data_IF_771798227432
#
_entry.id   IF_771798227432
#
_cell.length_a   1.000
_cell.length_b   1.000
_cell.length_c   1.000
_cell.angle_alpha   90.00
_cell.angle_beta   90.00
_cell.angle_gamma   90.00
#
_symmetry.space_group_name_H-M   'P 1'
#
loop_
_entity.id
_entity.type
_entity.pdbx_description
1 polymer ?
#
# COMPACT_ATOMS: atom_id res chain seq x y z
N UNK A 1 -9.49 -2.24 -17.19
CA UNK A 1 -8.01 -3.01 -16.42
C UNK A 1 -8.42 -2.20 -14.63
N UNK A 2 -8.52 -3.13 -13.68
CA UNK A 2 -8.54 -3.29 -12.64
C UNK A 2 -6.86 -2.85 -12.13
N UNK A 3 -6.49 -1.81 -11.45
CA UNK A 3 -5.19 -1.65 -10.53
C UNK A 3 -5.41 -2.74 -9.60
N UNK A 4 -4.05 -3.75 -9.26
CA UNK A 4 -4.00 -4.18 -7.81
C UNK A 4 -3.15 -3.84 -7.02
N UNK A 5 -3.90 -4.23 -5.66
CA UNK A 5 -3.30 -3.35 -4.62
C UNK A 5 -3.13 -4.83 -3.66
N UNK A 6 -2.09 -4.84 -3.09
CA UNK A 6 -1.67 -5.96 -1.92
C UNK A 6 -1.86 -4.80 -0.22
N UNK A 7 -2.72 -5.77 0.49
CA UNK A 7 -2.42 -5.18 1.46
C UNK A 7 -1.99 -6.47 2.65
N UNK A 8 -1.10 -5.79 3.23
CA UNK A 8 -0.15 -6.32 4.21
C UNK A 8 -0.83 -6.22 5.49
N UNK A 9 -1.22 -6.63 6.49
CA UNK A 9 -1.77 -6.16 7.68
C UNK A 9 -2.33 -7.38 8.77
N UNK A 10 -1.88 -7.48 9.84
CA UNK A 10 -1.79 -8.69 10.16
C UNK A 10 -3.27 -8.85 11.21
N UNK A 11 -4.10 -7.83 11.23
CA UNK A 11 -5.41 -7.87 12.14
C UNK A 11 -6.05 -7.94 11.16
N UNK A 12 -7.01 -9.17 11.35
CA UNK A 12 -7.52 -10.12 10.26
C UNK A 12 -9.28 -8.57 9.98
N UNK A 13 -9.34 -8.48 10.90
CA UNK A 13 -10.53 -7.64 10.94
C UNK A 13 -10.68 -6.16 10.03
N UNK A 14 -9.28 -5.91 10.21
CA UNK A 14 -8.72 -4.31 9.19
C UNK A 14 -8.62 -4.61 8.30
N UNK A 15 -7.84 -6.05 7.75
CA UNK A 15 -7.49 -6.44 6.38
C UNK A 15 -9.15 -7.01 5.82
N UNK A 16 -9.91 -7.22 6.35
CA UNK A 16 -11.20 -7.28 5.59
C UNK A 16 -11.85 -6.35 5.32
N UNK A 17 -11.61 -5.27 6.30
CA UNK A 17 -12.66 -3.91 6.07
C UNK A 17 -11.68 -3.40 4.73
N UNK A 18 -10.35 -3.06 4.73
CA UNK A 18 -9.83 -2.70 3.43
C UNK A 18 -10.15 -3.03 2.46
N UNK A 19 -9.58 -4.45 2.45
CA UNK A 19 -10.38 -5.18 0.99
C UNK A 19 -11.62 -5.49 0.27
N UNK A 20 -12.11 -5.11 1.54
CA UNK A 20 -13.73 -4.98 1.19
C UNK A 20 -14.18 -3.20 0.50
N UNK A 21 -13.52 -2.32 1.35
CA UNK A 21 -13.44 -0.90 0.43
C UNK A 21 -13.17 -0.56 -0.85
N UNK A 22 -11.65 -1.70 -1.39
CA UNK A 22 -10.74 -1.14 -2.01
C UNK A 22 -11.72 -2.15 -2.92
N UNK A 23 -12.45 -2.80 -2.99
CA UNK A 23 -13.01 -3.85 -4.04
C UNK A 23 -13.94 -3.02 -4.49
N UNK A 24 -15.14 -2.04 -3.26
CA UNK A 24 -16.17 -1.36 -3.77
C UNK A 24 -15.24 -0.28 -4.57
N UNK A 25 -14.23 0.02 -4.56
CA UNK A 25 -13.93 1.29 -5.58
C UNK A 25 -13.22 0.77 -6.50
N UNK A 26 -12.97 -0.72 -7.17
CA UNK A 26 -13.24 -1.38 -8.09
C UNK A 26 -11.84 -2.13 -8.56
N UNK A 27 -10.99 -2.13 -7.42
CA UNK A 27 -9.50 -2.24 -7.62
C UNK A 27 -9.60 -4.09 -7.39
N UNK A 28 -8.60 -4.60 -7.76
CA UNK A 28 -8.17 -6.18 -7.44
C UNK A 28 -7.48 -6.02 -5.95
N UNK A 29 -7.70 -6.82 -5.29
CA UNK A 29 -7.23 -7.15 -3.53
C UNK A 29 -6.77 -8.31 -3.31
N UNK A 30 -5.29 -8.21 -3.01
CA UNK A 30 -4.93 -9.30 -2.30
C UNK A 30 -4.55 -9.46 -0.85
N UNK A 31 -4.59 -9.87 -0.21
CA UNK A 31 -4.38 -9.48 1.65
C UNK A 31 -3.21 -10.26 2.27
N UNK A 32 -2.56 -9.73 2.76
CA UNK A 32 -1.39 -10.91 3.34
C UNK A 32 -1.03 -10.30 4.67
N UNK A 33 -0.87 -11.38 5.48
CA UNK A 33 -0.93 -11.42 6.87
C UNK A 33 0.47 -11.05 7.97
N UNK A 34 1.26 -11.09 7.19
CA UNK A 34 2.57 -11.39 7.31
C UNK A 34 3.61 -10.79 6.49
N UNK A 35 4.78 -9.95 7.39
CA UNK A 35 6.10 -9.51 6.89
C UNK A 35 7.08 -10.17 6.00
N UNK A 36 6.75 -11.71 6.34
CA UNK A 36 8.20 -12.44 5.42
C UNK A 36 7.33 -12.83 4.51
N UNK A 37 5.90 -13.48 4.57
CA UNK A 37 5.38 -13.81 3.19
C UNK A 37 5.16 -12.75 2.21
N UNK A 38 4.70 -11.31 2.54
CA UNK A 38 4.91 -10.47 1.93
C UNK A 38 6.18 -10.23 0.88
N UNK A 39 7.24 -10.24 1.53
CA UNK A 39 8.31 -10.36 0.72
C UNK A 39 8.84 -11.12 0.02
N UNK A 40 7.99 -12.36 -0.08
CA UNK A 40 8.14 -13.25 -1.25
C UNK A 40 7.37 -12.90 -2.22
N UNK A 41 5.74 -12.38 -2.08
CA UNK A 41 5.18 -12.58 -2.90
C UNK A 41 5.15 -11.25 -3.62
N UNK A 42 5.35 -10.27 -2.92
CA UNK A 42 5.93 -8.45 -3.81
C UNK A 42 6.76 -9.22 -4.95
N UNK A 43 7.80 -9.91 -4.48
CA UNK A 43 8.76 -10.14 -5.90
C UNK A 43 8.15 -10.89 -6.71
N UNK A 44 7.20 -12.20 -6.64
CA UNK A 44 6.81 -12.81 -7.46
C UNK A 44 5.68 -11.89 -8.49
N UNK A 45 4.76 -11.36 -7.64
CA UNK A 45 3.96 -10.22 -8.54
C UNK A 45 4.00 -9.41 -8.06
N UNK A 46 4.59 -8.24 -8.26
CA UNK A 46 4.28 -6.89 -8.48
C UNK A 46 2.74 -5.97 -7.91
N UNK A 47 2.39 -5.82 -7.32
CA UNK A 47 1.27 -4.86 -7.42
C UNK A 47 1.46 -3.47 -7.42
N UNK A 48 0.24 -2.95 -7.61
CA UNK A 48 0.42 -1.37 -8.32
C UNK A 48 0.03 -0.52 -7.45
N UNK A 49 0.13 -1.20 -6.24
CA UNK A 49 0.07 -0.40 -5.11
C UNK A 49 -0.22 -1.20 -3.89
N UNK A 50 0.97 -0.86 -2.69
CA UNK A 50 1.14 -1.95 -1.49
C UNK A 50 0.49 -1.01 -0.08
N UNK A 51 0.28 -1.34 0.78
CA UNK A 51 -0.58 -0.81 1.87
C UNK A 51 0.19 -1.45 2.95
N UNK A 52 1.15 -0.92 3.94
CA UNK A 52 1.93 -1.51 4.51
C UNK A 52 1.54 -1.25 6.03
N UNK A 53 0.93 -2.17 7.21
CA UNK A 53 0.98 -1.72 8.51
C UNK A 53 2.77 -2.27 9.01
N UNK A 54 3.00 -0.84 9.74
CA UNK A 54 4.49 -0.87 10.10
C UNK A 54 4.83 -2.16 11.11
N UNK A 55 3.72 -2.39 12.06
CA UNK A 55 4.38 -3.46 12.88
C UNK A 55 3.56 -5.28 12.41
N UNK A 56 4.10 -5.77 11.41
CA UNK A 56 3.87 -7.20 11.16
C UNK A 56 5.02 -7.91 11.70
N UNK A 57 3.93 -9.14 11.64
CA UNK A 57 5.25 -10.34 12.17
C UNK A 57 5.91 -10.50 10.90
N UNK A 58 7.39 -11.70 11.58
CA UNK A 58 8.03 -11.63 10.69
C UNK A 58 9.09 -10.92 10.36
N UNK A 59 8.58 -10.12 9.00
CA UNK A 59 9.31 -8.88 8.24
C UNK A 59 8.73 -7.72 9.36
N UNK A 60 9.09 -6.87 10.08
CA UNK A 60 8.20 -5.17 10.23
C UNK A 60 8.10 -4.38 8.83
N UNK A 61 6.88 -3.98 8.99
CA UNK A 61 6.77 -2.75 7.99
C UNK A 61 7.74 -2.21 7.22
N UNK A 62 8.56 -1.39 8.18
CA UNK A 62 9.39 -0.62 7.83
C UNK A 62 10.72 -1.52 6.90
N UNK A 63 11.32 -2.10 7.45
CA UNK A 63 12.32 -3.50 6.71
C UNK A 63 11.88 -3.91 5.78
N UNK A 64 9.99 -4.35 5.33
CA UNK A 64 10.15 -4.35 4.20
C UNK A 64 9.83 -3.12 2.89
N UNK A 65 9.24 -2.22 3.91
CA UNK A 65 9.63 -0.64 2.86
C UNK A 65 11.09 -0.83 2.16
N UNK A 66 11.66 -0.68 2.94
CA UNK A 66 13.46 -0.67 2.87
C UNK A 66 13.85 -1.92 1.67
N UNK A 67 13.58 -2.95 2.04
CA UNK A 67 13.67 -4.39 0.92
C UNK A 67 13.47 -3.82 -0.43
N UNK A 68 12.46 -3.63 -0.08
CA UNK A 68 10.81 -3.37 -1.36
C UNK A 68 11.60 -1.99 -2.38
N UNK A 69 12.67 -0.60 -1.68
CA UNK A 69 13.24 0.31 -2.31
C UNK A 69 14.55 -0.42 -3.22
N UNK A 70 15.14 -1.28 -2.55
CA UNK A 70 16.40 -1.96 -2.94
C UNK A 70 16.62 -2.81 -4.03
N UNK A 71 15.24 -2.87 -4.50
CA UNK A 71 15.17 -4.12 -5.45
C UNK A 71 14.89 -3.24 -6.70
N UNK A 72 15.18 -3.95 -8.00
CA UNK A 72 15.14 -2.60 -9.32
C UNK A 72 13.32 -3.29 -9.70
N UNK A 73 12.90 -4.20 -9.24
CA UNK A 73 11.10 -4.52 -9.80
C UNK A 73 10.15 -4.01 -8.99
N UNK A 74 10.87 -3.57 -7.50
CA UNK A 74 9.76 -2.85 -6.35
C UNK A 74 10.08 -1.53 -6.23
N UNK A 75 11.45 -0.78 -6.80
CA UNK A 75 11.85 0.49 -6.43
C UNK A 75 10.93 1.73 -6.65
N UNK A 76 9.97 1.96 -7.71
CA UNK A 76 9.23 2.54 -7.59
C UNK A 76 7.83 2.11 -6.96
N UNK A 77 7.16 1.37 -6.37
CA UNK A 77 6.45 0.57 -6.45
C UNK A 77 5.36 1.48 -5.38
N UNK A 78 4.11 2.39 -5.60
CA UNK A 78 4.14 2.83 -4.31
C UNK A 78 3.16 2.46 -3.46
N UNK A 79 4.20 3.03 -2.05
CA UNK A 79 3.40 2.15 -0.89
C UNK A 79 3.26 3.04 0.21
N UNK A 80 1.95 3.13 0.85
CA UNK A 80 1.61 3.69 1.27
C UNK A 80 1.59 2.56 2.88
N UNK A 81 1.90 3.42 4.33
CA UNK A 81 2.62 2.89 5.66
C UNK A 81 1.48 3.35 6.57
N UNK A 82 0.61 2.11 7.59
CA UNK A 82 -0.03 2.47 8.55
C UNK A 82 0.82 2.40 9.67
N UNK A 83 0.26 3.45 9.95
CA UNK A 83 1.19 3.82 11.65
C UNK A 83 0.25 3.87 12.70
N UNK A 84 0.28 3.61 13.88
CA UNK A 84 -0.20 3.81 15.03
C UNK A 84 -0.29 5.33 15.75
N UNK A 85 -1.13 6.08 16.28
CA UNK A 85 -1.15 7.23 16.78
C UNK A 85 0.05 7.13 17.68
N UNK A 86 1.13 8.35 18.37
CA UNK A 86 2.32 8.65 18.83
C UNK A 86 3.37 8.12 18.01
N UNK A 87 3.27 7.37 17.24
CA UNK A 87 4.34 6.81 16.36
C UNK A 87 5.41 8.29 15.69
N UNK A 88 5.30 9.26 15.45
CA UNK A 88 5.57 10.24 14.81
C UNK A 88 6.61 10.48 14.00
N UNK A 89 8.10 9.82 15.39
CA UNK A 89 9.17 9.68 14.89
C UNK A 89 9.54 8.41 13.98
N UNK A 90 8.92 7.44 14.51
CA UNK A 90 8.57 6.22 13.19
C UNK A 90 7.99 6.56 12.64
N UNK A 91 7.29 7.28 12.47
CA UNK A 91 7.02 8.06 10.98
C UNK A 91 8.10 8.70 9.81
N UNK A 92 9.12 9.88 10.59
CA UNK A 92 9.68 10.30 10.62
C UNK A 92 10.99 9.22 9.69
N UNK A 93 11.24 8.28 10.41
CA UNK A 93 11.83 7.25 9.47
C UNK A 93 11.44 6.38 8.58
N UNK A 94 10.06 6.49 8.57
CA UNK A 94 9.70 5.50 7.40
C UNK A 94 9.99 6.24 5.99
N UNK A 95 9.63 7.54 6.12
CA UNK A 95 9.58 8.50 5.40
C UNK A 95 11.11 8.33 4.61
N UNK A 96 12.20 8.20 5.40
CA UNK A 96 13.61 8.16 5.67
C UNK A 96 13.86 6.54 4.87
N UNK A 97 13.21 5.43 4.67
CA UNK A 97 12.96 4.50 4.03
C UNK A 97 12.29 4.45 2.32
N UNK A 98 11.74 5.31 2.50
CA UNK A 98 11.28 5.44 1.26
C UNK A 98 9.77 5.13 1.13
N UNK A 99 8.61 5.30 2.13
CA UNK A 99 6.93 5.24 2.18
C UNK A 99 6.96 6.44 1.45
N UNK A 100 6.00 6.32 0.29
CA UNK A 100 5.27 7.39 -0.23
C UNK A 100 3.91 8.45 0.46
N UNK A 101 3.65 7.82 1.16
CA UNK A 101 2.43 8.53 2.23
C UNK A 101 2.33 7.47 3.23
N UNK A 102 1.69 8.15 4.45
CA UNK A 102 1.30 7.83 5.94
C UNK A 102 -0.06 7.85 6.27
N UNK A 103 -1.08 6.84 6.98
CA UNK A 103 -1.70 7.09 7.47
C UNK A 103 -1.80 6.90 9.01
N UNK A 104 -2.79 7.66 10.12
CA UNK A 104 -2.08 7.31 11.37
C UNK A 104 -3.39 6.62 11.27
N UNK A 105 -3.63 5.13 12.44
CA UNK A 105 -4.10 4.48 13.14
C UNK A 105 -5.16 5.40 14.03
N UNK A 106 -6.02 5.25 14.57
CA UNK A 106 -7.56 5.10 13.41
C UNK A 106 -7.55 6.40 12.67
N UNK A 107 -8.02 5.85 11.21
CA UNK A 107 -7.82 6.72 10.04
C UNK A 107 -9.49 6.37 9.64
N UNK A 108 -9.74 7.55 8.98
CA UNK A 108 -11.29 7.16 7.81
C UNK A 108 -11.30 6.55 6.65
N UNK A 109 -11.71 5.92 6.44
CA UNK A 109 -11.93 4.85 5.86
C UNK A 109 -11.86 5.75 3.93
N UNK A 110 -12.82 7.19 3.84
CA UNK A 110 -12.56 7.23 2.91
C UNK A 110 -11.74 8.22 2.40
N UNK A 111 -10.76 8.78 3.93
CA UNK A 111 -9.70 9.75 3.44
C UNK A 111 -8.72 8.27 2.89
N UNK A 112 -8.18 7.20 3.24
CA UNK A 112 -7.55 6.14 2.85
C UNK A 112 -7.52 6.45 1.21
N UNK A 113 -9.24 5.83 0.63
CA UNK A 113 -9.31 5.37 -0.44
C UNK A 113 -9.08 6.53 -1.64
N UNK A 114 -9.35 8.10 -0.79
CA UNK A 114 -9.14 9.32 -2.04
C UNK A 114 -7.15 9.16 -1.62
N UNK A 115 -6.20 8.72 -0.84
CA UNK A 115 -5.21 8.51 -0.67
C UNK A 115 -4.35 7.32 -1.95
N UNK A 116 -5.44 6.36 -2.02
CA UNK A 116 -4.76 5.42 -2.76
C UNK A 116 -5.19 5.97 -4.23
N UNK A 117 -6.49 6.35 -4.72
CA UNK A 117 -6.38 7.10 -5.59
C UNK A 117 -5.55 7.87 -6.57
N UNK A 118 -5.04 9.12 -5.30
CA UNK A 118 -4.14 9.99 -5.52
C UNK A 118 -2.93 9.43 -6.03
N UNK A 119 -2.54 8.75 -4.92
CA UNK A 119 -1.37 7.16 -5.44
C UNK A 119 -1.24 7.33 -6.91
N UNK A 120 -2.14 6.29 -6.91
CA UNK A 120 -2.08 5.82 -8.10
C UNK A 120 -2.26 6.65 -9.56
N UNK A 121 -3.03 7.44 -9.31
CA UNK A 121 -3.01 8.35 -9.99
C UNK A 121 -1.52 9.36 -10.76
N UNK A 122 -0.71 9.65 -9.60
CA UNK A 122 0.52 9.83 -9.61
C UNK A 122 1.72 8.96 -9.99
N UNK A 123 1.82 7.60 -9.68
CA UNK A 123 2.24 6.45 -10.10
C UNK A 123 2.25 6.16 -11.38
N UNK A 124 0.89 6.05 -11.69
CA UNK A 124 0.31 5.45 -13.09
C UNK A 124 -0.48 6.19 -13.83
N UNK A 125 -0.07 7.44 -14.03
CA UNK A 125 -1.17 8.10 -15.60
C UNK A 125 -1.19 7.95 -15.85
N UNK A 126 -0.55 7.19 -16.84
CA UNK A 126 -1.55 6.58 -18.14
C UNK A 126 -2.65 5.36 -18.06
N UNK A 127 -2.62 4.91 -17.36
CA UNK A 127 -3.50 4.00 -16.85
C UNK A 127 -5.17 4.49 -16.15
N UNK A 128 -4.83 5.54 -15.88
CA UNK A 128 -6.07 6.70 -15.37
C UNK A 128 -6.35 7.45 -16.71
N UNK A 129 -5.21 7.87 -17.13
CA UNK A 129 -5.84 8.87 -18.36
C UNK A 129 -6.35 7.95 -19.31
N UNK A 130 -5.81 7.40 -19.92
CA UNK A 130 -6.48 6.09 -20.69
C UNK A 130 -8.09 5.56 -20.66
N UNK A 131 -8.42 5.52 -19.28
CA UNK A 131 -10.13 5.37 -18.90
C UNK A 131 -10.36 6.44 -18.99
N UNK A 132 -9.86 8.20 -18.89
CA UNK A 132 -10.47 9.30 -19.11
C UNK A 132 -10.71 9.69 -19.91
N UNK A 133 -9.29 9.42 -21.17
CA UNK A 133 -9.38 9.65 -22.65
C UNK A 133 -10.79 8.89 -23.22
N UNK A 134 -11.22 7.91 -23.18
CA UNK A 134 -12.23 6.94 -23.95
C UNK A 134 -13.33 8.03 -23.50
N UNK A 135 -13.45 9.10 -23.07
CA UNK A 135 -14.57 9.71 -23.38
C UNK A 135 -14.32 10.67 -23.68
N UNK A 136 -13.18 11.02 -24.51
CA UNK A 136 -12.80 12.43 -25.71
C UNK A 136 -12.58 11.53 -27.16
#
# INVERSE_FOLDING_TARGET
>A
MQPKITVVEDEEALSVLLRYNLEAEGYEVETILRGDEADIRLQEQVPDLVILDWMLPGVPGIELCRRLRARANTERLPIIMLTARGEESERVRGLATGADDYVVKPFSTPELMARVKAMLRRAKPEVLSSVLRCGD
#
